data_IF_465342910719
#
_entry.id   IF_465342910719
#
_cell.length_a   1.000
_cell.length_b   1.000
_cell.length_c   1.000
_cell.angle_alpha   90.00
_cell.angle_beta   90.00
_cell.angle_gamma   90.00
#
_symmetry.space_group_name_H-M   'P 1'
#
loop_
_entity.id
_entity.type
_entity.pdbx_description
1 polymer ?
#
# COMPACT_ATOMS: atom_id res chain seq x y z
N UNK A 1 -16.00 9.73 -7.58
CA UNK A 1 -15.58 10.57 -6.72
C UNK A 1 -14.47 9.40 -5.91
N UNK A 2 -13.19 10.11 -6.10
CA UNK A 2 -12.20 9.60 -5.61
C UNK A 2 -12.72 9.36 -3.58
N UNK A 3 -13.43 10.59 -3.16
CA UNK A 3 -14.06 10.54 -1.99
C UNK A 3 -14.75 8.86 -1.69
N UNK A 4 -15.60 9.08 -2.14
CA UNK A 4 -16.85 7.53 -2.08
C UNK A 4 -16.00 6.16 -2.15
N UNK A 5 -14.92 6.20 -3.23
CA UNK A 5 -14.27 4.95 -2.46
C UNK A 5 -13.24 4.70 -1.82
N UNK A 6 -12.86 5.94 -1.02
CA UNK A 6 -11.90 6.00 0.51
C UNK A 6 -13.02 5.55 1.37
N UNK A 7 -14.07 6.24 1.15
CA UNK A 7 -15.28 6.15 2.40
C UNK A 7 -15.62 5.07 2.05
N UNK A 8 -16.40 4.12 1.40
CA UNK A 8 -15.95 2.86 1.29
C UNK A 8 -15.27 1.87 1.61
N UNK A 9 -13.96 1.84 1.82
CA UNK A 9 -12.21 1.14 2.39
C UNK A 9 -12.86 1.47 3.31
N UNK A 10 -12.65 2.67 4.19
CA UNK A 10 -12.36 3.25 5.27
C UNK A 10 -13.56 2.33 6.07
N UNK A 11 -14.86 2.33 5.52
CA UNK A 11 -15.84 1.81 6.62
C UNK A 11 -15.95 0.25 6.71
N UNK A 12 -15.37 -0.03 5.45
CA UNK A 12 -15.28 -1.77 5.53
C UNK A 12 -14.10 -2.19 6.23
N UNK A 13 -12.94 -1.79 6.22
CA UNK A 13 -12.07 -1.91 7.09
C UNK A 13 -11.54 -1.04 8.58
N UNK A 14 -12.76 -0.43 8.93
CA UNK A 14 -13.17 0.30 9.99
C UNK A 14 -12.35 -0.70 11.32
N UNK A 15 -13.04 -1.65 11.53
CA UNK A 15 -12.23 -2.39 12.61
C UNK A 15 -10.88 -3.20 12.61
N UNK A 16 -10.46 -3.31 11.51
CA UNK A 16 -8.98 -3.51 11.33
C UNK A 16 -8.49 -2.20 11.65
N UNK A 17 -8.61 -1.08 11.09
CA UNK A 17 -7.70 0.34 11.12
C UNK A 17 -7.78 0.52 12.74
N UNK A 18 -8.70 0.34 13.53
CA UNK A 18 -9.07 0.99 14.51
C UNK A 18 -8.14 -0.48 15.84
N UNK A 19 -8.31 -1.81 14.78
CA UNK A 19 -7.29 -2.36 16.08
C UNK A 19 -5.95 -2.02 15.42
N UNK A 20 -5.57 -2.05 14.66
CA UNK A 20 -4.13 -1.80 14.32
C UNK A 20 -3.35 -0.49 15.25
N UNK A 21 -4.55 0.76 14.86
CA UNK A 21 -3.75 2.07 15.35
C UNK A 21 -4.05 1.98 17.15
N UNK A 22 -4.66 0.94 17.61
CA UNK A 22 -4.96 0.52 19.26
C UNK A 22 -3.73 0.37 19.37
N UNK A 23 -3.37 -1.00 18.08
CA UNK A 23 -2.22 -1.79 18.70
C UNK A 23 -0.82 -1.32 18.79
N UNK A 24 -0.87 -0.30 18.03
CA UNK A 24 0.48 0.39 17.35
C UNK A 24 0.61 1.18 18.40
N UNK A 25 -0.60 1.90 18.81
CA UNK A 25 -0.28 3.13 19.98
C UNK A 25 0.14 2.12 21.39
N UNK A 26 -0.43 1.39 21.65
CA UNK A 26 -0.36 -0.03 23.11
C UNK A 26 1.77 0.45 23.15
N UNK A 27 2.38 -0.57 21.59
CA UNK A 27 3.40 -0.70 20.91
C UNK A 27 4.37 0.29 21.33
N UNK A 28 4.13 1.70 20.91
CA UNK A 28 4.69 2.95 20.91
C UNK A 28 4.91 3.45 22.60
N UNK A 29 3.59 3.12 23.37
CA UNK A 29 3.88 3.54 24.73
C UNK A 29 4.96 2.75 25.43
N UNK A 30 5.14 1.80 25.21
CA UNK A 30 6.03 0.62 25.89
C UNK A 30 5.38 -0.27 26.96
N UNK A 31 3.72 -0.82 26.59
CA UNK A 31 3.16 -1.69 27.16
C UNK A 31 3.68 -3.21 27.11
N UNK A 32 4.35 -3.31 25.79
CA UNK A 32 4.86 -4.58 25.47
C UNK A 32 6.50 -4.79 26.10
N UNK A 33 6.84 -3.86 26.83
CA UNK A 33 8.44 -3.46 26.95
C UNK A 33 8.94 -2.10 26.63
N UNK A 34 10.35 -1.70 26.81
CA UNK A 34 10.87 -0.03 26.62
C UNK A 34 11.82 -0.75 25.44
N UNK A 35 11.92 -2.30 25.56
CA UNK A 35 13.01 -2.18 24.07
C UNK A 35 12.15 -1.98 22.42
N UNK A 36 13.00 -1.27 21.76
CA UNK A 36 13.05 -1.01 20.37
C UNK A 36 12.26 -1.81 19.83
N UNK A 37 12.40 -2.88 19.79
CA UNK A 37 12.01 -3.85 19.26
C UNK A 37 10.56 -4.19 19.23
N UNK A 38 10.05 -4.73 21.04
CA UNK A 38 8.81 -4.75 21.04
C UNK A 38 8.08 -3.04 20.64
N UNK A 39 8.97 -1.72 20.63
CA UNK A 39 8.18 -0.86 20.30
C UNK A 39 7.68 -1.21 18.71
N UNK A 40 8.48 -1.69 18.21
CA UNK A 40 8.40 -1.89 16.62
C UNK A 40 7.40 -3.13 16.34
N UNK A 41 6.50 -3.47 17.27
CA UNK A 41 5.40 -4.17 17.20
C UNK A 41 5.75 -5.75 16.97
N UNK A 42 7.14 -6.15 17.73
CA UNK A 42 7.55 -7.73 17.81
C UNK A 42 6.62 -8.65 18.49
N UNK A 43 6.00 -8.42 19.16
CA UNK A 43 5.23 -9.03 19.76
C UNK A 43 3.42 -8.93 20.30
N UNK A 44 3.24 -7.67 18.55
CA UNK A 44 2.09 -7.77 18.42
C UNK A 44 1.93 -7.32 16.77
N UNK A 45 1.20 -8.73 16.13
CA UNK A 45 1.10 -8.51 14.59
C UNK A 45 0.51 -7.23 14.36
N UNK A 46 -0.91 -6.55 15.08
CA UNK A 46 -1.42 -5.60 14.66
C UNK A 46 -0.58 -4.28 14.38
N UNK A 47 0.43 -4.22 15.58
CA UNK A 47 1.65 -2.88 15.56
C UNK A 47 2.16 -3.22 15.11
N UNK A 48 2.65 -4.45 14.65
CA UNK A 48 4.08 -4.63 13.38
C UNK A 48 2.83 -4.44 11.71
N UNK A 49 1.60 -4.98 11.90
CA UNK A 49 0.96 -4.03 10.78
C UNK A 49 1.23 -3.00 10.46
N UNK A 50 0.58 -2.01 11.18
CA UNK A 50 0.99 -0.43 11.11
C UNK A 50 2.47 -0.08 11.06
N UNK A 51 3.32 -0.50 11.21
CA UNK A 51 5.11 -0.31 10.90
C UNK A 51 4.94 -0.75 9.29
N UNK A 52 4.19 -1.98 9.00
CA UNK A 52 4.44 -2.06 7.60
C UNK A 52 3.59 -1.38 6.69
N UNK A 53 2.30 -0.66 7.12
CA UNK A 53 1.57 0.47 6.03
C UNK A 53 2.50 1.72 6.16
N UNK A 54 3.13 2.03 7.10
CA UNK A 54 3.59 3.18 6.63
C UNK A 54 5.54 2.97 6.24
N UNK A 55 5.75 1.56 6.17
CA UNK A 55 7.43 1.41 5.82
C UNK A 55 6.75 1.09 3.91
N UNK A 56 5.30 0.72 3.63
CA UNK A 56 5.06 0.33 2.26
C UNK A 56 4.41 1.77 1.76
N UNK A 57 4.34 2.51 2.63
CA UNK A 57 3.60 4.14 2.06
C UNK A 57 4.90 4.75 1.74
N UNK A 58 6.27 4.75 2.20
CA UNK A 58 7.31 5.71 2.03
C UNK A 58 7.87 5.82 0.71
N UNK A 59 7.61 4.71 -0.45
CA UNK A 59 8.50 4.83 -1.62
C UNK A 59 7.33 5.40 -2.16
N UNK A 60 5.91 5.50 -2.41
CA UNK A 60 5.19 6.49 -3.45
C UNK A 60 5.14 7.83 -2.49
N UNK A 61 5.21 8.26 -1.61
CA UNK A 61 5.32 9.36 -1.32
C UNK A 61 6.83 10.41 -1.16
N UNK A 62 8.01 9.51 -1.15
CA UNK A 62 9.16 10.13 -1.73
C UNK A 62 9.37 10.19 -3.16
N UNK A 63 8.75 9.06 -4.02
CA UNK A 63 8.94 9.55 -5.47
C UNK A 63 7.63 10.30 -6.14
N UNK A 64 6.77 10.44 -5.33
CA UNK A 64 5.39 11.30 -6.00
C UNK A 64 6.14 12.85 -5.86
N UNK A 65 6.87 12.94 -4.79
CA UNK A 65 7.15 14.14 -4.30
C UNK A 65 8.66 14.79 -5.19
N UNK A 66 9.26 13.72 -5.37
CA UNK A 66 10.58 14.26 -5.95
C UNK A 66 10.16 14.47 -7.93
N UNK A 67 9.25 13.79 -8.07
CA UNK A 67 9.04 13.61 -9.89
C UNK A 67 7.69 14.15 -10.04
N UNK A 68 7.12 15.02 -9.03
CA UNK A 68 5.53 15.25 -9.42
C UNK A 68 5.64 16.41 -11.15
N UNK A 69 6.48 16.60 -10.96
CA UNK A 69 6.36 17.48 -12.45
C UNK A 69 6.72 16.66 -13.26
N UNK A 70 7.23 15.59 -14.21
CA UNK A 70 7.50 14.56 -14.68
C UNK A 70 6.30 13.77 -14.85
N UNK A 71 5.29 13.45 -13.28
CA UNK A 71 4.12 12.64 -13.34
C UNK A 71 3.01 13.58 -14.13
N UNK A 72 3.03 15.36 -13.42
CA UNK A 72 1.72 15.57 -14.71
C UNK A 72 2.12 15.99 -15.81
N UNK A 73 3.41 16.16 -16.24
CA UNK A 73 3.15 16.12 -18.01
C UNK A 73 3.20 14.90 -18.60
N UNK A 74 3.40 13.37 -17.90
CA UNK A 74 3.06 12.44 -18.06
C UNK A 74 1.66 11.84 -18.41
N UNK A 75 0.79 12.61 -17.58
CA UNK A 75 -0.83 12.26 -17.64
C UNK A 75 -1.48 12.42 -18.99
N UNK A 76 -0.78 13.28 -19.62
CA UNK A 76 -1.64 13.64 -21.14
C UNK A 76 -1.22 12.51 -21.69
N UNK A 77 -0.31 11.53 -21.93
CA UNK A 77 -0.17 10.14 -22.84
C UNK A 77 -1.11 9.98 -22.65
N UNK A 78 -2.04 9.47 -23.21
CA UNK A 78 -3.11 8.32 -23.75
C UNK A 78 -2.35 6.62 -23.91
N UNK A 79 -1.43 7.20 -25.44
CA UNK A 79 -1.07 5.79 -25.87
C UNK A 79 -0.09 5.02 -24.73
N UNK A 80 0.43 6.19 -23.29
CA UNK A 80 1.28 5.19 -22.44
C UNK A 80 0.34 4.68 -21.36
N UNK A 81 -0.78 5.17 -21.34
CA UNK A 81 -1.64 4.40 -20.33
C UNK A 81 -2.42 3.43 -20.76
N UNK A 82 -2.83 3.22 -22.17
CA UNK A 82 -3.68 1.91 -22.54
C UNK A 82 -2.33 0.75 -22.71
N UNK A 83 -1.41 1.63 -22.67
CA UNK A 83 -0.19 0.13 -22.93
C UNK A 83 0.53 -0.03 -20.86
N UNK A 84 0.22 0.56 -20.83
CA UNK A 84 0.75 -0.03 -18.89
C UNK A 84 -0.81 -0.60 -18.73
N UNK A 85 -2.11 -0.39 -18.80
CA UNK A 85 -3.34 -0.86 -18.62
C UNK A 85 -2.81 -2.66 -19.31
N UNK A 86 -2.69 -2.42 -20.66
CA UNK A 86 -2.21 -3.95 -20.70
C UNK A 86 -1.44 -4.66 -20.31
N UNK A 87 -0.15 -3.59 -20.18
CA UNK A 87 1.08 -4.76 -19.49
C UNK A 87 0.79 -5.16 -18.05
N UNK A 88 -0.45 -4.53 -17.36
CA UNK A 88 0.19 -4.77 -15.86
C UNK A 88 -1.43 -5.60 -15.84
N UNK A 89 -2.20 -5.42 -16.57
CA UNK A 89 -3.31 -6.37 -16.81
C UNK A 89 -2.52 -7.82 -16.60
N UNK A 90 -2.16 -8.15 -18.22
CA UNK A 90 -1.03 -9.36 -18.51
C UNK A 90 -0.25 -9.74 -17.63
N UNK A 91 0.54 -8.93 -16.59
CA UNK A 91 1.26 -9.58 -15.29
C UNK A 91 0.50 -9.47 -14.18
N UNK A 92 -0.80 -9.06 -14.16
CA UNK A 92 -1.47 -9.72 -12.79
C UNK A 92 -2.31 -10.94 -13.50
N UNK A 93 -2.58 -11.31 -14.31
CA UNK A 93 -2.88 -12.55 -15.11
C UNK A 93 -1.97 -13.78 -14.73
N UNK A 94 -0.67 -13.34 -15.18
CA UNK A 94 0.01 -13.95 -14.93
C UNK A 94 1.07 -14.52 -13.41
N UNK A 95 0.95 -13.33 -12.59
CA UNK A 95 1.41 -13.56 -11.08
C UNK A 95 0.16 -14.80 -10.89
N UNK A 96 -1.24 -14.49 -10.98
CA UNK A 96 -2.06 -15.09 -10.42
C UNK A 96 -2.04 -16.57 -10.50
N UNK A 97 -1.21 -16.84 -12.07
CA UNK A 97 -0.81 -17.94 -12.14
C UNK A 97 -0.05 -19.14 -11.70
N UNK A 98 0.90 -17.78 -11.49
CA UNK A 98 2.42 -18.53 -11.22
C UNK A 98 2.55 -18.53 -9.69
N UNK A 99 2.14 -17.48 -9.02
CA UNK A 99 1.85 -17.46 -7.25
C UNK A 99 1.68 -18.60 -6.74
N UNK A 100 2.74 -18.70 -5.23
CA UNK A 100 2.30 -20.29 -4.50
C UNK A 100 1.17 -19.71 -3.72
N UNK A 101 0.79 -18.46 -3.65
CA UNK A 101 -0.45 -18.69 -2.81
C UNK A 101 -0.70 -18.88 -1.07
N UNK A 102 0.81 -19.41 -0.69
CA UNK A 102 1.23 -20.16 0.85
C UNK A 102 0.78 -19.04 1.77
N UNK A 103 1.17 -17.53 1.59
CA UNK A 103 1.67 -17.03 2.88
C UNK A 103 0.31 -15.74 3.20
N UNK A 104 0.38 -16.10 4.37
CA UNK A 104 -0.39 -15.19 4.80
C UNK A 104 -0.07 -13.51 5.74
N UNK A 105 -0.52 -12.59 5.69
CA UNK A 105 -0.09 -11.47 6.13
C UNK A 105 0.70 -11.50 7.84
N UNK A 106 0.56 -12.44 8.29
CA UNK A 106 0.95 -12.51 9.36
C UNK A 106 2.57 -12.87 8.83
N UNK A 107 3.42 -13.74 8.05
CA UNK A 107 4.35 -13.82 7.63
C UNK A 107 4.68 -12.92 6.48
N UNK A 108 4.29 -11.27 6.58
CA UNK A 108 4.71 -10.28 6.17
C UNK A 108 6.10 -9.63 6.74
N UNK A 109 7.14 -9.70 5.83
CA UNK A 109 8.48 -9.01 6.63
C UNK A 109 8.92 -7.11 6.24
N UNK A 110 9.26 -7.24 6.76
CA UNK A 110 9.45 -4.96 6.43
C UNK A 110 9.97 -5.35 4.79
N UNK A 111 11.07 -6.32 4.49
CA UNK A 111 12.28 -6.12 3.12
C UNK A 111 10.39 -6.59 1.96
N UNK A 112 9.30 -7.61 2.27
CA UNK A 112 8.60 -7.22 1.77
C UNK A 112 7.39 -6.32 1.65
N UNK A 113 7.04 -5.28 2.59
CA UNK A 113 6.56 -4.60 2.58
C UNK A 113 7.12 -3.01 2.14
N UNK A 114 8.36 -3.01 1.91
CA UNK A 114 9.19 -2.22 0.48
C UNK A 114 8.87 -3.05 -0.53
N UNK A 115 9.07 -3.49 -0.88
CA UNK A 115 9.20 -4.64 -2.25
C UNK A 115 7.41 -3.82 -2.50
N UNK A 116 6.42 -4.06 -1.64
CA UNK A 116 5.08 -3.91 -1.80
C UNK A 116 4.98 -2.19 -2.00
N UNK A 117 5.64 -1.33 -1.25
CA UNK A 117 5.89 -0.04 -1.32
C UNK A 117 6.25 0.45 -2.74
N UNK A 118 7.24 -0.56 -3.46
CA UNK A 118 7.64 0.14 -4.58
C UNK A 118 6.94 -0.24 -5.79
N UNK A 119 6.05 -1.53 -5.76
CA UNK A 119 4.87 -1.55 -6.42
C UNK A 119 3.73 -0.49 -6.49
N UNK A 120 3.45 -0.35 -5.76
CA UNK A 120 2.95 1.07 -5.53
C UNK A 120 2.84 2.01 -5.92
N UNK A 121 4.19 2.65 -5.65
CA UNK A 121 4.58 3.63 -6.66
C UNK A 121 4.82 3.37 -7.83
N UNK A 122 4.98 2.56 -8.70
CA UNK A 122 4.66 2.37 -10.39
C UNK A 122 3.44 2.64 -10.58
N UNK A 123 2.36 2.98 -9.68
CA UNK A 123 1.12 3.66 -9.56
C UNK A 123 0.82 5.18 -9.94
N UNK A 124 1.96 5.58 -9.76
CA UNK A 124 2.46 7.10 -10.10
C UNK A 124 2.69 7.77 -11.95
N UNK A 125 2.72 5.94 -12.56
CA UNK A 125 2.91 5.68 -14.45
C UNK A 125 1.56 5.87 -14.45
N UNK A 126 0.84 7.01 -15.43
CA UNK A 126 -0.39 6.55 -15.56
C UNK A 126 -0.75 5.04 -16.50
N UNK A 127 -1.86 4.99 -15.86
CA UNK A 127 -2.74 3.65 -16.65
C UNK A 127 -1.92 2.19 -15.51
N UNK A 128 -1.17 2.59 -15.03
CA UNK A 128 -0.71 1.47 -14.12
C UNK A 128 -1.71 1.67 -12.96
N UNK A 129 -2.58 0.49 -12.62
CA UNK A 129 -3.65 0.27 -11.24
C UNK A 129 -3.07 0.08 -9.94
N UNK A 130 -3.08 0.91 -8.82
CA UNK A 130 -2.48 0.72 -7.62
C UNK A 130 -2.31 -0.34 -7.38
N UNK A 131 -3.54 -1.07 -7.03
CA UNK A 131 -4.02 -2.05 -6.35
C UNK A 131 -3.12 -2.87 -7.72
N UNK A 132 -3.56 -2.98 -8.69
CA UNK A 132 -3.17 -3.92 -9.52
C UNK A 132 -1.70 -4.15 -9.35
N UNK A 133 -1.06 -3.22 -9.15
CA UNK A 133 0.60 -3.37 -9.04
C UNK A 133 0.82 -4.01 -8.20
N UNK A 134 -0.12 -3.67 -6.57
CA UNK A 134 0.31 -4.37 -5.92
C UNK A 134 -0.13 -5.66 -5.09
N UNK A 135 -0.93 -5.96 -5.68
CA UNK A 135 -1.59 -7.09 -5.59
C UNK A 135 -0.69 -8.20 -6.46
N UNK A 136 -0.22 -7.84 -8.09
CA UNK A 136 0.46 -8.41 -8.52
C UNK A 136 1.96 -8.62 -7.60
N UNK A 137 2.50 -8.09 -7.28
CA UNK A 137 3.61 -8.34 -6.44
C UNK A 137 3.56 -8.92 -5.48
N UNK A 138 2.28 -8.83 -4.46
CA UNK A 138 1.73 -9.82 -3.47
C UNK A 138 1.64 -11.45 -3.87
N UNK A 139 0.98 -11.43 -4.88
CA UNK A 139 1.03 -12.63 -5.37
C UNK A 139 2.55 -13.35 -6.29
N UNK A 140 3.21 -12.57 -6.67
CA UNK A 140 4.44 -12.68 -6.95
C UNK A 140 5.93 -13.16 -5.56
N UNK A 141 5.43 -12.76 -4.46
CA UNK A 141 6.00 -13.08 -3.47
C UNK A 141 5.49 -13.82 -2.28
N UNK A 142 4.57 -14.77 -3.28
CA UNK A 142 3.68 -15.89 -2.51
C UNK A 142 2.88 -15.56 -1.95
N UNK A 143 2.16 -14.58 -1.69
CA UNK A 143 0.99 -14.23 -0.56
C UNK A 143 -0.27 -14.73 -1.26
N UNK A 144 -1.13 -15.22 -0.36
CA UNK A 144 -2.51 -15.44 -1.08
C UNK A 144 -3.59 -14.42 -1.83
N UNK A 145 -4.32 -14.40 -2.44
CA UNK A 145 -5.43 -13.38 -3.04
C UNK A 145 -5.63 -12.55 -2.07
N UNK A 146 -6.17 -13.12 -0.86
CA UNK A 146 -7.05 -12.49 -0.04
C UNK A 146 -5.93 -11.87 1.23
N UNK A 147 -4.73 -11.99 0.98
CA UNK A 147 -3.72 -11.25 2.13
C UNK A 147 -3.12 -10.34 0.59
N UNK A 148 -2.64 -10.20 -0.66
CA UNK A 148 -2.31 -9.35 -1.01
C UNK A 148 -3.28 -8.13 -1.48
N UNK A 149 -4.93 -8.65 -1.62
CA UNK A 149 -5.78 -7.63 -1.53
C UNK A 149 -5.84 -6.90 -0.47
N UNK A 150 -5.97 -7.26 0.38
CA UNK A 150 -5.80 -6.87 2.19
C UNK A 150 -5.11 -5.98 2.47
N UNK A 151 -3.88 -6.12 2.28
CA UNK A 151 -2.65 -5.28 2.62
C UNK A 151 -2.51 -4.37 1.47
N UNK A 152 -3.03 -4.37 0.16
CA UNK A 152 -3.05 -3.40 -1.17
C UNK A 152 -4.01 -2.11 -0.56
N UNK A 153 -5.00 -2.86 -0.11
CA UNK A 153 -5.98 -1.86 0.23
C UNK A 153 -5.42 -1.05 1.74
N UNK A 154 -5.01 -1.78 2.37
CA UNK A 154 -4.81 -1.20 3.85
C UNK A 154 -4.14 0.11 3.56
N UNK A 155 -2.48 -0.13 2.44
CA UNK A 155 -1.52 0.82 1.58
C UNK A 155 -2.55 2.17 1.33
N UNK A 156 -4.11 1.58 0.64
CA UNK A 156 -4.50 2.56 -0.43
C UNK A 156 -4.84 3.83 0.84
N UNK A 157 -4.87 3.57 2.04
CA UNK A 157 -5.35 4.62 2.74
C UNK A 157 -4.48 5.99 3.30
N UNK A 158 -3.26 5.57 3.59
CA UNK A 158 -2.18 6.65 4.13
C UNK A 158 -1.87 7.12 2.89
N UNK A 159 -1.76 6.52 1.39
CA UNK A 159 -1.64 7.11 0.26
C UNK A 159 -2.46 8.30 -0.19
N UNK A 160 -4.35 7.80 -0.13
CA UNK A 160 -5.25 8.91 -0.45
C UNK A 160 -5.48 9.91 0.18
N UNK A 161 -5.24 9.66 1.59
CA UNK A 161 -5.27 10.41 2.77
C UNK A 161 -4.24 11.87 2.20
N UNK A 162 -2.96 11.29 2.33
CA UNK A 162 -1.67 12.11 1.69
C UNK A 162 -1.81 13.09 0.98
N UNK A 163 -2.59 12.05 -0.37
CA UNK A 163 -2.71 12.89 -1.34
C UNK A 163 -4.00 14.05 -1.54
N UNK A 164 -5.17 13.43 -0.96
CA UNK A 164 -6.22 14.59 -0.70
C UNK A 164 -5.88 16.19 0.61
N UNK A 165 -5.06 15.53 1.28
CA UNK A 165 -4.33 16.84 2.10
C UNK A 165 -3.71 17.62 1.16
N UNK A 166 -2.60 16.73 0.12
CA UNK A 166 -1.78 17.71 -0.32
C UNK A 166 -2.38 18.33 -1.27
N UNK A 167 -3.59 17.96 -2.22
CA UNK A 167 -4.27 18.95 -2.73
C UNK A 167 -5.36 20.35 -2.38
N UNK A 168 -5.85 19.61 -0.71
CA UNK A 168 -6.56 21.08 0.15
C UNK A 168 -5.24 21.79 0.09
N UNK A 169 -3.98 21.29 0.67
CA UNK A 169 -3.04 22.68 0.75
C UNK A 169 -2.87 23.29 -0.41
N UNK A 170 -2.58 22.79 -1.61
CA UNK A 170 -2.43 23.67 -2.96
C UNK A 170 -3.67 24.70 -3.12
N UNK A 171 -4.90 23.90 -2.90
CA UNK A 171 -5.88 24.91 -3.22
C UNK A 171 -6.33 25.76 -2.11
N UNK A 172 -5.84 25.98 -0.99
CA UNK A 172 -5.90 27.15 -0.30
C UNK A 172 -4.75 28.39 -0.06
#
# INVERSE_FOLDING_TARGET
PPNATLTAVQLYFRRDIARICAAWGRSVRGDHGTDWRARLGRHDHDAAMAWYIALGSVPIVLLGLLFQDAIENTFRNLYLTALMLAVFALLLGWADRVGAKRRTLRELSAGQAVAFGFAQALALVPGVSRSGGTITAGLLMGFTREAAARYSFLLAIPAVMGSGFYQLFKSA
#
